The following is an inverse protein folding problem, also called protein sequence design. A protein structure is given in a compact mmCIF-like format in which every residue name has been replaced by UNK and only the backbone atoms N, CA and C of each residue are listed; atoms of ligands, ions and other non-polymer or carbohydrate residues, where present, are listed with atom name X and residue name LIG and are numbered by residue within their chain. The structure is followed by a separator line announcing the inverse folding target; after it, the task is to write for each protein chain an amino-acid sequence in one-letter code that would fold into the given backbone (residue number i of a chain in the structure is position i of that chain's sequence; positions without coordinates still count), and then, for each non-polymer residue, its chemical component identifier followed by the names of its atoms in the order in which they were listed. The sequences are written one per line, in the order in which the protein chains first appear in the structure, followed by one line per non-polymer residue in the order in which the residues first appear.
data_IF_030974999910
#
_entry.id   IF_030974999910
#
_cell.length_a   1.000
_cell.length_b   1.000
_cell.length_c   1.000
_cell.angle_alpha   90.00
_cell.angle_beta   90.00
_cell.angle_gamma   90.00
#
_symmetry.space_group_name_H-M   'P 1'
#
loop_
_entity.id
_entity.type
_entity.pdbx_description
1 polymer ?
#
# COMPACT_ATOMS: atom_id res chain seq x y z
N UNK A 1 9.77 -4.95 -63.24
CA UNK A 1 10.63 -5.03 -63.43
C UNK A 1 11.13 -3.30 -63.58
N UNK A 2 12.29 -2.81 -63.37
CA UNK A 2 12.72 -1.41 -63.59
C UNK A 2 13.95 -1.11 -63.02
N UNK A 3 15.10 -0.92 -63.93
CA UNK A 3 16.12 -1.31 -64.07
C UNK A 3 16.78 -0.21 -62.85
N UNK A 4 18.19 -1.15 -62.40
CA UNK A 4 19.50 -0.21 -61.80
C UNK A 4 20.03 0.45 -62.56
N UNK A 5 19.97 1.90 -63.02
CA UNK A 5 21.26 2.62 -63.62
C UNK A 5 22.03 3.07 -62.84
N UNK A 6 23.51 2.28 -62.90
CA UNK A 6 24.74 2.38 -62.58
C UNK A 6 25.12 3.54 -63.29
N UNK A 7 25.81 4.37 -62.44
CA UNK A 7 26.53 5.73 -62.80
C UNK A 7 28.37 4.98 -62.49
N UNK A 8 29.10 4.90 -63.19
CA UNK A 8 30.72 4.85 -63.20
C UNK A 8 31.63 5.90 -61.96
N UNK A 9 32.11 5.45 -61.27
CA UNK A 9 32.94 6.04 -59.90
C UNK A 9 34.38 6.44 -60.86
N UNK A 10 34.74 7.80 -61.08
CA UNK A 10 36.31 7.53 -61.66
C UNK A 10 36.92 7.54 -60.37
N UNK A 11 37.67 7.04 -60.84
CA UNK A 11 39.55 6.84 -60.35
C UNK A 11 40.17 8.19 -59.74
N UNK A 12 39.66 8.55 -58.45
CA UNK A 12 41.19 9.17 -57.93
C UNK A 12 42.00 8.43 -57.05
N UNK A 13 43.20 9.60 -58.23
CA UNK A 13 45.06 9.14 -57.67
C UNK A 13 45.47 8.71 -56.66
N UNK A 14 45.81 7.77 -56.41
CA UNK A 14 46.57 7.05 -55.04
C UNK A 14 48.26 8.19 -55.09
N UNK A 15 48.16 9.20 -54.01
CA UNK A 15 49.28 9.92 -53.65
C UNK A 15 49.79 9.01 -52.96
N UNK A 16 51.22 9.41 -53.17
CA UNK A 16 52.71 8.95 -52.70
C UNK A 16 52.49 9.06 -51.14
N UNK A 17 52.21 7.70 -49.94
CA UNK A 17 52.36 7.48 -48.99
C UNK A 17 53.45 6.06 -48.41
N UNK A 18 54.51 6.01 -49.47
CA UNK A 18 55.27 4.53 -49.07
C UNK A 18 56.43 4.90 -48.73
N UNK A 19 56.58 5.36 -47.44
CA UNK A 19 57.96 5.73 -47.33
C UNK A 19 58.64 5.62 -45.64
N UNK A 20 57.72 5.58 -44.81
CA UNK A 20 57.48 5.63 -43.14
C UNK A 20 57.20 4.01 -42.48
N UNK A 21 56.72 3.03 -43.60
CA UNK A 21 56.56 1.90 -43.02
C UNK A 21 57.84 0.85 -42.47
N UNK A 22 59.13 1.50 -43.03
CA UNK A 22 60.11 0.41 -42.85
C UNK A 22 61.10 0.79 -41.87
N UNK A 23 60.59 1.68 -40.50
CA UNK A 23 61.38 2.38 -39.49
C UNK A 23 60.82 2.01 -38.48
N UNK A 24 60.00 0.67 -38.54
CA UNK A 24 59.22 0.29 -37.33
C UNK A 24 59.46 -1.68 -37.28
N UNK A 25 59.76 -2.03 -38.34
CA UNK A 25 59.99 -3.46 -38.53
C UNK A 25 61.55 -3.70 -37.86
N UNK A 26 62.60 -2.64 -37.24
CA UNK A 26 63.35 -2.80 -37.11
C UNK A 26 63.84 -2.91 -35.80
N UNK A 27 63.09 -2.73 -34.89
CA UNK A 27 62.57 -2.69 -33.09
C UNK A 27 62.00 -3.56 -32.50
N UNK A 28 61.14 -4.45 -33.72
CA UNK A 28 60.78 -5.95 -33.20
C UNK A 28 61.81 -7.60 -32.54
N UNK A 29 62.67 -7.06 -33.31
CA UNK A 29 63.39 -8.09 -33.19
C UNK A 29 64.79 -8.24 -31.96
N UNK A 30 64.28 -7.51 -30.91
CA UNK A 30 65.29 -7.53 -29.50
C UNK A 30 63.60 -7.91 -28.53
N UNK A 31 63.66 -9.14 -28.31
CA UNK A 31 62.82 -9.77 -27.43
C UNK A 31 62.35 -8.89 -26.21
N UNK A 32 62.30 -7.82 -25.81
CA UNK A 32 61.93 -7.24 -24.63
C UNK A 32 61.31 -6.07 -24.62
N UNK A 33 60.27 -6.29 -25.32
CA UNK A 33 58.54 -5.39 -25.86
C UNK A 33 57.73 -6.44 -24.88
N UNK A 34 57.73 -5.97 -23.78
CA UNK A 34 56.46 -5.99 -22.70
C UNK A 34 55.04 -5.26 -23.46
N UNK A 35 53.91 -5.80 -23.74
CA UNK A 35 52.67 -4.95 -24.40
C UNK A 35 51.99 -4.56 -23.07
N UNK A 36 52.63 -3.17 -22.64
CA UNK A 36 52.15 -2.68 -21.45
C UNK A 36 50.11 -2.74 -22.01
N UNK A 37 49.83 -3.93 -21.43
CA UNK A 37 48.13 -3.44 -21.44
C UNK A 37 48.23 -2.63 -20.84
N UNK A 38 47.18 -1.46 -21.99
CA UNK A 38 46.74 -0.45 -20.92
C UNK A 38 45.22 -0.39 -20.46
N UNK A 39 44.55 -0.79 -19.44
CA UNK A 39 43.80 -1.36 -19.23
C UNK A 39 42.82 -0.15 -18.81
N UNK A 40 42.10 0.38 -20.18
CA UNK A 40 40.97 1.28 -20.32
C UNK A 40 40.36 1.07 -19.86
N UNK A 41 40.38 1.32 -18.73
CA UNK A 41 39.57 1.11 -17.30
C UNK A 41 38.04 1.87 -17.84
N UNK A 42 37.16 1.10 -18.07
CA UNK A 42 35.78 1.28 -18.70
C UNK A 42 35.10 2.41 -17.76
N UNK A 43 34.74 3.67 -18.13
CA UNK A 43 34.21 4.46 -16.83
C UNK A 43 33.09 3.62 -16.25
N UNK A 44 33.65 3.69 -15.19
CA UNK A 44 32.68 2.86 -13.93
C UNK A 44 31.45 3.78 -13.81
N UNK A 45 30.82 2.83 -14.73
CA UNK A 45 28.77 2.81 -14.22
C UNK A 45 27.87 3.74 -13.96
N UNK A 46 28.53 5.13 -13.74
CA UNK A 46 27.61 6.86 -12.73
C UNK A 46 26.64 6.61 -13.35
N UNK A 47 26.70 6.44 -15.16
CA UNK A 47 25.28 6.39 -15.55
C UNK A 47 24.16 5.16 -15.02
N UNK A 48 24.63 3.80 -14.64
CA UNK A 48 23.53 2.88 -13.85
C UNK A 48 23.56 3.16 -12.77
N UNK A 49 24.53 3.63 -11.95
CA UNK A 49 24.07 3.97 -10.49
C UNK A 49 23.20 4.75 -10.07
N UNK A 50 23.38 5.85 -11.20
CA UNK A 50 22.07 6.83 -11.12
C UNK A 50 20.82 6.41 -11.66
N UNK A 51 20.81 5.20 -12.64
CA UNK A 51 19.63 4.73 -12.86
C UNK A 51 19.20 4.03 -11.81
N UNK A 52 19.86 3.35 -11.41
CA UNK A 52 19.61 1.99 -10.01
C UNK A 52 18.96 3.03 -9.15
N UNK A 53 19.89 4.18 -8.30
CA UNK A 53 19.55 5.12 -7.07
C UNK A 53 17.45 5.74 -7.44
N UNK A 54 17.43 6.23 -8.98
CA UNK A 54 16.03 6.69 -9.48
C UNK A 54 15.37 5.41 -8.91
N UNK A 55 15.69 4.30 -9.77
CA UNK A 55 14.69 3.15 -9.63
C UNK A 55 14.00 2.55 -8.42
N UNK A 56 15.01 2.98 -7.75
CA UNK A 56 14.96 2.33 -5.60
C UNK A 56 13.79 3.73 -5.35
N UNK A 57 14.10 4.96 -5.56
CA UNK A 57 13.44 6.11 -5.10
C UNK A 57 12.13 5.57 -5.96
N UNK A 58 11.60 5.17 -7.17
CA UNK A 58 10.59 5.15 -7.89
C UNK A 58 9.84 4.03 -7.05
N UNK A 59 10.34 2.98 -6.43
CA UNK A 59 10.32 1.86 -5.75
C UNK A 59 9.70 2.36 -4.34
N UNK A 60 10.24 2.96 -4.20
CA UNK A 60 9.83 3.41 -2.06
C UNK A 60 8.73 4.32 -2.46
N UNK A 61 8.74 5.51 -3.45
CA UNK A 61 7.63 5.76 -3.48
C UNK A 61 6.26 5.42 -4.24
N UNK A 62 6.36 4.32 -5.09
CA UNK A 62 5.17 3.18 -5.29
C UNK A 62 4.65 2.46 -4.19
N UNK A 63 5.71 1.87 -3.67
CA UNK A 63 5.34 1.39 -2.02
C UNK A 63 4.37 2.38 -1.06
N UNK A 64 4.40 3.67 -0.94
CA UNK A 64 4.72 4.75 0.33
C UNK A 64 3.00 4.77 -0.20
N UNK A 65 3.03 4.71 -1.69
CA UNK A 65 1.54 5.26 -2.21
C UNK A 65 0.87 4.02 -1.93
N UNK A 66 1.33 2.45 -2.27
CA UNK A 66 0.12 1.68 -2.17
C UNK A 66 -0.37 1.29 -0.47
N UNK A 67 0.44 1.69 0.39
CA UNK A 67 0.64 2.27 2.25
C UNK A 67 -0.57 2.61 2.64
N UNK A 68 -0.40 3.59 1.59
CA UNK A 68 -1.24 5.43 1.84
C UNK A 68 -2.80 4.75 1.89
N UNK A 69 -2.13 4.64 0.41
CA UNK A 69 -4.52 4.05 0.01
C UNK A 69 -4.59 2.90 0.99
N UNK A 70 -3.96 2.25 1.44
CA UNK A 70 -4.58 1.10 2.21
C UNK A 70 -5.24 1.44 3.84
N UNK A 71 -3.97 2.43 4.07
CA UNK A 71 -4.63 3.10 5.37
C UNK A 71 -5.73 3.89 4.95
N UNK A 72 -6.00 4.67 4.09
CA UNK A 72 -7.31 5.49 3.61
C UNK A 72 -8.12 4.38 3.59
N UNK A 73 -8.30 3.23 2.72
CA UNK A 73 -9.44 2.23 2.84
C UNK A 73 -10.01 1.78 4.33
N UNK A 74 -8.81 1.54 5.53
CA UNK A 74 -9.39 1.34 6.65
C UNK A 74 -9.45 2.23 7.31
N UNK A 75 -9.16 3.36 7.17
CA UNK A 75 -9.94 4.27 7.73
C UNK A 75 -11.05 5.26 7.55
N UNK A 76 -11.62 4.92 6.16
CA UNK A 76 -12.92 4.93 5.92
C UNK A 76 -13.83 3.94 6.33
N UNK A 77 -13.69 2.33 6.24
CA UNK A 77 -14.03 1.03 6.70
C UNK A 77 -14.36 1.88 8.12
N UNK A 78 -13.66 1.87 9.00
CA UNK A 78 -13.57 1.97 10.55
C UNK A 78 -14.50 3.53 10.79
N UNK A 79 -14.21 4.11 9.94
CA UNK A 79 -15.64 5.78 10.00
C UNK A 79 -17.01 4.90 10.08
N UNK A 80 -16.89 4.37 8.82
CA UNK A 80 -18.12 3.83 8.87
C UNK A 80 -18.89 2.82 9.86
N UNK A 81 -18.13 1.88 9.99
CA UNK A 81 -18.57 0.95 11.09
C UNK A 81 -18.61 2.00 12.29
N UNK A 82 -18.16 2.96 12.68
CA UNK A 82 -18.36 3.95 14.11
C UNK A 82 -19.69 4.86 13.82
N UNK A 83 -19.79 5.15 12.91
CA UNK A 83 -21.02 5.88 12.68
C UNK A 83 -22.26 5.18 12.75
N UNK A 84 -22.25 3.93 11.96
CA UNK A 84 -23.05 3.11 12.08
C UNK A 84 -23.93 2.24 13.91
N UNK A 85 -22.54 2.10 14.41
CA UNK A 85 -22.64 1.91 15.95
C UNK A 85 -22.79 3.36 16.45
N UNK A 86 -22.71 4.69 16.32
CA UNK A 86 -22.97 5.44 17.13
C UNK A 86 -24.88 5.68 16.51
N UNK A 87 -25.76 5.18 15.57
CA UNK A 87 -26.38 4.93 15.78
C UNK A 87 -27.14 4.52 16.05
N UNK A 88 -26.49 3.30 16.23
CA UNK A 88 -27.59 2.06 17.08
C UNK A 88 -27.27 2.42 18.52
N UNK A 89 -26.34 3.10 19.11
CA UNK A 89 -26.11 3.22 20.24
C UNK A 89 -26.99 4.68 20.87
N UNK A 90 -27.47 5.59 19.66
CA UNK A 90 -28.32 6.62 20.04
C UNK A 90 -29.85 6.23 20.29
N UNK A 91 -30.64 4.93 19.08
CA UNK A 91 -31.77 4.58 19.16
C UNK A 91 -32.13 3.34 20.73
N UNK A 92 -31.12 2.91 21.13
CA UNK A 92 -30.98 1.87 22.15
C UNK A 92 -30.79 2.88 23.65
N UNK A 93 -30.27 4.15 23.54
CA UNK A 93 -30.66 5.22 24.67
C UNK A 93 -31.78 5.93 24.53
N UNK A 94 -32.56 6.08 23.13
CA UNK A 94 -33.61 6.79 23.52
C UNK A 94 -34.88 5.66 23.60
N UNK A 95 -34.62 4.35 23.17
CA UNK A 95 -35.39 3.25 23.41
C UNK A 95 -35.24 3.11 25.13
N UNK A 96 -33.81 3.06 25.89
CA UNK A 96 -33.99 2.90 27.59
C UNK A 96 -34.38 3.90 28.31
N UNK A 97 -34.60 5.44 27.92
CA UNK A 97 -34.94 6.20 28.38
C UNK A 97 -36.81 6.05 28.28
N UNK A 98 -36.97 5.66 27.30
CA UNK A 98 -38.69 4.80 26.99
C UNK A 98 -39.03 4.03 28.35
N UNK A 99 -38.22 3.03 28.21
CA UNK A 99 -38.13 2.08 29.14
C UNK A 99 -38.38 1.83 30.60
N UNK A 100 -37.16 3.32 30.80
CA UNK A 100 -36.81 3.65 32.90
C UNK A 100 -38.20 4.06 32.77
N UNK A 101 -38.76 4.68 31.57
CA UNK A 101 -40.16 5.92 32.61
C UNK A 101 -41.01 5.16 33.47
N UNK A 102 -41.41 5.60 34.48
CA UNK A 102 -42.39 5.00 35.79
C UNK A 102 -43.86 5.65 35.20
N UNK A 103 -44.44 4.32 34.86
CA UNK A 103 -46.24 4.95 34.52
C UNK A 103 -46.66 5.49 35.63
N UNK A 104 -46.44 5.34 36.91
CA UNK A 104 -46.63 5.99 37.72
C UNK A 104 -47.00 7.59 38.33
N UNK A 105 -45.92 8.22 37.73
CA UNK A 105 -45.47 9.21 37.30
C UNK A 105 -46.09 10.15 36.42
N UNK A 106 -46.83 9.52 35.68
CA UNK A 106 -47.77 10.04 34.29
C UNK A 106 -49.39 10.14 34.88
N UNK A 107 -49.71 11.45 34.70
CA UNK A 107 -50.71 11.72 35.72
C UNK A 107 -51.94 11.35 34.33
N UNK A 108 -51.43 11.80 32.80
CA UNK A 108 -52.48 11.94 32.03
C UNK A 108 -52.78 10.37 31.55
N UNK A 109 -53.88 9.70 31.33
CA UNK A 109 -54.13 8.04 31.25
C UNK A 109 -53.45 7.74 29.55
N UNK A 110 -53.83 8.84 28.79
CA UNK A 110 -53.68 8.62 27.62
C UNK A 110 -52.20 8.50 27.04
N UNK A 111 -51.52 9.04 27.89
CA UNK A 111 -50.13 9.93 27.76
C UNK A 111 -49.17 8.20 28.38
N UNK A 112 -50.05 7.46 29.46
CA UNK A 112 -49.42 6.55 30.11
C UNK A 112 -49.48 4.85 29.36
N UNK A 113 -50.57 5.38 28.92
CA UNK A 113 -50.88 4.05 27.87
C UNK A 113 -49.71 4.17 26.47
N UNK A 114 -49.51 5.19 26.39
CA UNK A 114 -49.22 5.30 25.18
C UNK A 114 -47.63 5.02 25.41
N UNK A 115 -46.79 5.40 26.27
CA UNK A 115 -45.30 5.07 26.92
C UNK A 115 -45.67 3.35 27.27
N UNK A 116 -46.64 2.51 27.92
CA UNK A 116 -46.97 1.02 27.92
C UNK A 116 -46.77 0.39 27.00
N UNK A 117 -47.54 1.08 25.64
CA UNK A 117 -47.45 0.15 24.65
C UNK A 117 -46.13 0.24 24.00
N UNK A 118 -45.56 1.47 23.72
CA UNK A 118 -44.11 1.43 23.29
C UNK A 118 -42.93 0.70 24.57
N UNK A 119 -43.06 0.58 25.76
CA UNK A 119 -42.64 0.49 26.33
C UNK A 119 -42.24 -1.83 26.12
N UNK A 120 -43.37 -2.17 25.72
CA UNK A 120 -43.85 -3.53 25.25
C UNK A 120 -43.20 -3.85 23.59
N UNK A 121 -43.38 -2.73 22.78
CA UNK A 121 -42.74 -2.91 22.04
C UNK A 121 -41.36 -3.19 21.64
N UNK A 122 -40.58 -2.30 22.34
CA UNK A 122 -39.45 -2.19 22.56
C UNK A 122 -38.70 -3.36 23.47
N UNK A 123 -39.83 -4.01 24.68
CA UNK A 123 -39.18 -5.21 24.74
C UNK A 123 -39.23 -6.72 23.48
N UNK A 124 -40.65 -6.21 22.80
CA UNK A 124 -40.47 -7.80 22.34
C UNK A 124 -39.76 -7.28 20.73
N UNK A 125 -39.14 -6.61 20.08
CA UNK A 125 -37.98 -5.76 19.17
C UNK A 125 -36.54 -6.35 20.03
N UNK A 126 -36.45 -6.11 20.80
CA UNK A 126 -35.25 -6.72 21.77
C UNK A 126 -35.09 -8.36 22.14
N UNK A 127 -35.94 -9.07 22.49
CA UNK A 127 -36.54 -10.51 22.40
C UNK A 127 -35.93 -11.09 20.46
N UNK A 128 -36.96 -10.78 19.41
CA UNK A 128 -36.35 -10.56 18.32
C UNK A 128 -35.13 -10.55 17.79
N UNK A 129 -34.44 -9.57 18.14
CA UNK A 129 -32.83 -9.18 18.07
C UNK A 129 -31.92 -10.17 18.49
N UNK A 130 -32.44 -10.62 19.61
CA UNK A 130 -31.57 -11.71 20.71
C UNK A 130 -31.66 -13.73 19.97
N UNK A 131 -33.20 -13.68 19.37
CA UNK A 131 -33.20 -14.79 18.92
C UNK A 131 -32.14 -14.81 17.37
N UNK A 132 -32.15 -13.27 16.60
CA UNK A 132 -31.45 -13.59 15.62
C UNK A 132 -29.95 -13.56 15.83
N UNK A 133 -29.25 -12.92 16.67
CA UNK A 133 -28.02 -12.75 17.72
C UNK A 133 -27.71 -14.30 17.68
N UNK A 134 -28.49 -15.43 18.26
CA UNK A 134 -28.11 -16.66 18.98
C UNK A 134 -27.67 -18.15 17.72
N UNK A 135 -27.09 -16.95 16.74
CA UNK A 135 -26.66 -17.58 15.62
C UNK A 135 -25.09 -17.31 15.44
N UNK A 136 -24.95 -16.37 15.74
CA UNK A 136 -23.26 -15.56 15.43
C UNK A 136 -22.53 -15.65 16.42
N UNK A 137 -21.62 -16.40 16.76
CA UNK A 137 -20.19 -16.14 17.34
C UNK A 137 -20.17 -15.06 17.93
N UNK A 138 -19.63 -14.72 19.04
CA UNK A 138 -19.10 -13.66 19.70
C UNK A 138 -19.16 -13.83 21.32
N UNK A 139 -19.17 -15.08 22.01
CA UNK A 139 -18.38 -15.12 22.72
C UNK A 139 -17.44 -14.92 23.72
N UNK A 140 -16.20 -14.74 22.51
CA UNK A 140 -15.24 -14.27 22.76
C UNK A 140 -14.27 -13.14 22.95
N UNK A 141 -15.04 -11.97 23.04
CA UNK A 141 -14.37 -10.71 23.01
C UNK A 141 -14.40 -9.66 24.26
N UNK A 142 -15.79 -9.89 25.30
CA UNK A 142 -16.07 -9.45 26.38
C UNK A 142 -15.36 -9.79 27.44
N UNK A 143 -14.82 -11.02 27.31
CA UNK A 143 -14.33 -12.32 28.44
C UNK A 143 -12.56 -11.74 28.93
N UNK A 144 -11.88 -10.75 27.61
CA UNK A 144 -10.44 -10.91 27.54
C UNK A 144 -10.01 -9.74 28.90
N UNK A 145 -10.21 -8.64 28.86
CA UNK A 145 -10.47 -7.59 29.98
C UNK A 145 -10.10 -7.41 31.20
N UNK A 146 -10.80 -8.60 31.90
CA UNK A 146 -11.20 -8.56 33.17
C UNK A 146 -11.15 -9.79 33.72
N UNK A 147 -10.15 -10.87 33.44
CA UNK A 147 -10.12 -12.12 33.87
C UNK A 147 -8.89 -12.82 33.81
N UNK A 148 -7.34 -12.74 33.91
CA UNK A 148 -6.54 -13.17 33.85
C UNK A 148 -5.36 -12.90 34.72
N UNK A 149 -5.37 -13.64 35.84
CA UNK A 149 -4.03 -13.94 36.55
C UNK A 149 -2.90 -14.13 36.05
N UNK A 150 -1.75 -13.39 36.09
CA UNK A 150 -0.43 -13.83 35.95
C UNK A 150 0.75 -13.28 34.50
N UNK A 151 1.39 -12.31 34.98
CA UNK A 151 2.68 -12.36 34.15
C UNK A 151 3.11 -12.12 33.00
N UNK A 152 2.32 -10.97 32.37
CA UNK A 152 3.50 -9.99 31.91
C UNK A 152 3.00 -8.61 31.19
N UNK A 153 3.67 -7.64 31.86
CA UNK A 153 3.59 -6.53 31.52
C UNK A 153 5.00 -6.00 31.39
N UNK A 154 5.50 -5.16 30.19
CA UNK A 154 6.67 -4.95 29.63
C UNK A 154 7.37 -3.68 30.89
N UNK A 155 8.41 -3.71 31.21
CA UNK A 155 9.18 -2.92 31.96
C UNK A 155 8.88 -1.40 31.05
N UNK A 156 8.74 -0.34 31.86
CA UNK A 156 8.93 1.13 30.96
C UNK A 156 10.07 1.71 32.28
#
# INVERSE_FOLDING_TARGET
MLRLSGAPITAAKLGSGCQEAEEVAGLVASGDYEPKIVEIGYPHNMAADSLISSNEKILDLLSESTTSREKGHQIIELRLQNEAKKLAFKEVKEENKILLKNLASIDDVNIREYIRSEQERIIRKMRQEQQQQSSSVTQNLFGQYYGGSGANLPYY
#
